data_IF_283830918368
#
_entry.id   IF_283830918368
#
_cell.length_a   1.000
_cell.length_b   1.000
_cell.length_c   1.000
_cell.angle_alpha   90.00
_cell.angle_beta   90.00
_cell.angle_gamma   90.00
#
_symmetry.space_group_name_H-M   'P 1'
#
loop_
_entity.id
_entity.type
_entity.pdbx_description
1 polymer ?
#
# COMPACT_ATOMS: atom_id res chain seq x y z
N UNK A 1 11.77 -8.62 -6.65
CA UNK A 1 10.37 -9.70 -6.29
C UNK A 1 8.97 -8.92 -6.07
N UNK A 2 8.30 -9.58 -6.46
CA UNK A 2 7.12 -8.80 -6.56
C UNK A 2 6.15 -8.91 -5.27
N UNK A 3 6.22 -7.50 -4.56
CA UNK A 3 5.46 -7.79 -3.06
C UNK A 3 4.26 -6.80 -3.15
N UNK A 4 3.22 -7.24 -2.65
CA UNK A 4 1.90 -6.67 -1.70
C UNK A 4 1.92 -6.49 -0.40
N UNK A 5 1.73 -5.48 -0.48
CA UNK A 5 1.61 -4.33 0.73
C UNK A 5 0.31 -4.14 1.28
N UNK A 6 -0.63 -4.55 2.01
CA UNK A 6 -1.79 -4.57 2.48
C UNK A 6 -2.11 -3.43 3.65
N UNK A 7 -2.23 -2.53 3.60
CA UNK A 7 -2.56 -1.37 4.41
C UNK A 7 -1.96 0.27 4.19
N UNK A 8 -2.80 1.04 3.58
CA UNK A 8 -2.09 2.08 3.30
C UNK A 8 -2.17 3.00 4.16
N UNK A 9 -2.33 3.03 5.48
CA UNK A 9 -1.53 4.08 6.54
C UNK A 9 -0.35 4.63 6.34
N UNK A 10 0.30 5.19 7.30
CA UNK A 10 1.37 5.89 7.51
C UNK A 10 2.50 4.96 7.28
N UNK A 11 2.41 3.81 8.17
CA UNK A 11 3.43 2.64 7.91
C UNK A 11 3.13 1.50 6.83
N UNK A 12 2.12 1.43 6.36
CA UNK A 12 2.45 0.79 4.79
C UNK A 12 2.61 1.33 3.84
N UNK A 13 2.35 2.76 3.82
CA UNK A 13 2.81 3.61 2.92
C UNK A 13 4.15 3.74 2.48
N UNK A 14 4.72 3.78 4.11
CA UNK A 14 6.57 3.82 3.82
C UNK A 14 7.06 2.83 3.55
N UNK A 15 6.57 1.48 4.04
CA UNK A 15 7.00 0.42 3.57
C UNK A 15 7.27 0.31 2.43
N UNK A 16 5.88 0.93 1.49
CA UNK A 16 6.09 0.09 0.34
C UNK A 16 7.06 1.49 -0.38
N UNK A 17 6.69 2.53 0.07
CA UNK A 17 8.37 3.46 -0.73
C UNK A 17 9.64 2.62 -0.49
N UNK A 18 9.50 2.34 0.52
CA UNK A 18 10.79 1.71 1.17
C UNK A 18 11.38 0.59 0.35
N UNK A 19 10.46 -0.46 0.49
CA UNK A 19 10.72 -1.32 -0.56
C UNK A 19 10.61 -1.71 -2.35
N UNK A 20 10.24 -0.24 -2.75
CA UNK A 20 9.93 0.48 -3.93
C UNK A 20 11.92 0.97 -4.72
N UNK A 21 11.84 1.60 -3.52
CA UNK A 21 13.63 2.17 -3.68
C UNK A 21 14.98 0.64 -3.31
N UNK A 22 14.42 -0.63 -3.04
CA UNK A 22 14.96 -1.47 -2.51
C UNK A 22 15.06 -2.35 -3.96
N UNK A 23 14.54 -1.92 -5.11
CA UNK A 23 14.50 -2.52 -6.59
C UNK A 23 13.23 -3.47 -6.80
N UNK A 24 12.08 -3.37 -5.33
CA UNK A 24 11.07 -4.39 -6.01
C UNK A 24 9.80 -3.99 -6.42
N UNK A 25 8.84 -4.56 -6.84
CA UNK A 25 7.24 -4.33 -7.70
C UNK A 25 6.31 -4.50 -6.52
N UNK A 26 5.58 -3.63 -6.43
CA UNK A 26 5.45 -3.29 -5.12
C UNK A 26 4.27 -2.73 -5.43
N UNK A 27 2.74 -3.69 -4.72
CA UNK A 27 1.22 -2.89 -4.96
C UNK A 27 0.63 -2.66 -3.32
N UNK A 28 0.42 -1.64 -3.57
CA UNK A 28 -0.11 -1.19 -1.81
C UNK A 28 -1.66 -1.39 -2.17
N UNK A 29 -2.29 -2.24 -1.39
CA UNK A 29 -3.89 -2.24 -1.19
C UNK A 29 -4.15 -1.39 0.00
N UNK A 30 -5.62 -0.89 -0.37
CA UNK A 30 -6.21 -0.03 0.51
C UNK A 30 -8.07 -0.78 0.18
N UNK A 31 -8.38 -1.15 1.39
CA UNK A 31 -9.83 -1.69 1.39
C UNK A 31 -10.79 -0.45 0.99
N UNK A 32 -10.57 0.68 1.45
CA UNK A 32 -11.66 1.44 0.97
C UNK A 32 -11.52 2.26 -0.58
N UNK A 33 -11.98 2.05 -1.46
CA UNK A 33 -12.49 2.40 -2.73
C UNK A 33 -12.04 3.65 -2.85
N UNK A 34 -12.55 4.71 -2.23
CA UNK A 34 -12.41 5.95 -2.08
C UNK A 34 -11.32 6.55 -1.66
N UNK A 35 -10.49 6.13 -0.67
CA UNK A 35 -9.25 6.67 -0.06
C UNK A 35 -8.28 5.85 -1.31
N UNK A 36 -8.34 4.49 -2.33
CA UNK A 36 -7.65 4.09 -3.07
C UNK A 36 -7.40 4.91 -4.30
N UNK A 37 -8.54 5.30 -4.85
CA UNK A 37 -8.86 6.13 -6.03
C UNK A 37 -8.00 7.88 -5.42
N UNK A 38 -7.90 8.55 -4.32
CA UNK A 38 -7.60 9.17 -3.85
C UNK A 38 -6.00 9.46 -3.77
N UNK A 39 -5.45 8.10 -3.30
CA UNK A 39 -4.33 8.19 -3.50
C UNK A 39 -3.26 7.53 -4.71
N UNK A 40 -4.36 7.35 -5.71
CA UNK A 40 -3.85 6.99 -7.37
C UNK A 40 -3.95 8.42 -7.65
N UNK A 41 -4.77 9.58 -7.51
CA UNK A 41 -4.86 10.53 -8.00
C UNK A 41 -3.75 11.58 -7.79
N UNK A 42 -3.48 11.43 -6.23
CA UNK A 42 -2.97 12.37 -5.67
C UNK A 42 -1.11 11.88 -5.69
N UNK A 43 -1.33 10.60 -5.54
CA UNK A 43 0.20 10.45 -4.95
C UNK A 43 0.73 10.77 -3.73
N UNK A 44 0.01 11.55 -2.75
CA UNK A 44 0.44 11.80 -1.91
C UNK A 44 -0.67 10.95 -0.51
N UNK A 45 -0.46 10.61 0.66
CA UNK A 45 -0.89 10.17 1.23
C UNK A 45 -1.57 11.09 2.53
N UNK A 46 -2.19 11.60 2.18
CA UNK A 46 -1.95 12.96 3.09
C UNK A 46 -2.55 12.93 4.21
N UNK A 47 -3.53 11.60 4.52
CA UNK A 47 -3.63 11.39 5.99
C UNK A 47 -2.69 10.95 7.26
N UNK A 48 -1.61 10.31 6.31
CA UNK A 48 -0.68 9.80 7.30
C UNK A 48 0.49 9.96 6.88
N UNK A 49 0.96 10.76 5.99
CA UNK A 49 1.92 10.99 5.44
C UNK A 49 2.11 11.89 4.75
N UNK A 50 1.85 13.29 5.01
CA UNK A 50 1.77 14.49 4.12
C UNK A 50 2.96 14.82 3.69
N UNK A 51 2.99 15.23 2.51
CA UNK A 51 4.45 16.11 1.96
C UNK A 51 5.35 14.69 1.38
N UNK A 52 4.55 13.51 1.41
CA UNK A 52 5.43 12.51 0.60
C UNK A 52 5.18 12.17 -0.11
N UNK A 53 5.69 11.68 -1.29
CA UNK A 53 5.28 11.11 -2.56
C UNK A 53 5.58 9.83 -2.82
N UNK A 54 4.08 9.40 -3.24
CA UNK A 54 4.32 7.76 -3.40
C UNK A 54 4.76 7.71 -5.27
N UNK A 55 5.79 6.90 -5.72
CA UNK A 55 6.46 6.42 -6.51
C UNK A 55 5.17 5.76 -7.62
N UNK A 56 4.96 7.20 -8.88
CA UNK A 56 4.33 6.08 -10.12
C UNK A 56 4.03 4.77 -9.91
N UNK A 57 5.39 4.03 -9.96
CA UNK A 57 5.75 2.55 -10.36
C UNK A 57 4.91 1.90 -9.00
N UNK A 58 4.60 2.17 -7.98
CA UNK A 58 3.85 1.65 -7.32
C UNK A 58 2.50 1.39 -7.58
N UNK A 59 2.11 0.23 -7.77
CA UNK A 59 0.64 0.11 -8.09
C UNK A 59 -0.25 0.48 -6.70
N UNK A 60 -1.50 0.93 -6.93
CA UNK A 60 -2.64 1.49 -5.51
C UNK A 60 -3.45 0.89 -6.40
N UNK A 61 -4.09 -0.03 -5.77
CA UNK A 61 -5.45 -1.14 -5.89
C UNK A 61 -6.10 -1.02 -4.40
N UNK A 62 -7.08 -1.20 -4.93
CA UNK A 62 -9.20 -1.56 -3.80
C UNK A 62 -9.07 -2.82 -4.10
N UNK A 63 -8.51 -3.83 -5.13
CA UNK A 63 -9.02 -4.95 -5.52
C UNK A 63 -8.53 -6.04 -4.80
N UNK A 64 -8.28 -6.58 -3.36
CA UNK A 64 -8.26 -7.57 -2.81
C UNK A 64 -6.79 -8.89 -3.83
N UNK A 65 -7.95 -9.28 -4.39
CA UNK A 65 -7.66 -10.56 -5.80
C UNK A 65 -6.82 -10.01 -6.38
N UNK A 66 -6.66 -8.94 -7.20
CA UNK A 66 -5.23 -7.87 -8.08
C UNK A 66 -4.17 -7.79 -7.01
N UNK A 67 -4.21 -7.37 -5.70
CA UNK A 67 -3.15 -7.41 -5.07
C UNK A 67 -2.40 -8.09 -4.56
N UNK A 68 -3.21 -9.86 -4.42
CA UNK A 68 -2.39 -10.95 -3.72
C UNK A 68 -2.07 -11.95 -4.72
N UNK A 69 -2.67 -11.51 -6.22
CA UNK A 69 -2.53 -12.31 -7.34
C UNK A 69 -1.06 -12.31 -7.70
N UNK A 70 -0.29 -13.35 -7.80
CA UNK A 70 1.30 -13.99 -8.46
C UNK A 70 2.10 -12.63 -7.96
N UNK A 71 1.61 -12.85 -6.48
CA UNK A 71 3.01 -12.06 -5.29
C UNK A 71 3.43 -12.99 -4.81
N UNK A 72 4.99 -12.92 -4.92
CA UNK A 72 6.15 -13.76 -4.13
C UNK A 72 5.81 -13.09 -2.55
N UNK A 73 5.47 -12.52 -2.08
CA UNK A 73 5.59 -11.93 -0.93
C UNK A 73 4.59 -10.98 -0.45
N UNK A 74 3.55 -11.04 0.79
CA UNK A 74 2.43 -10.36 0.91
C UNK A 74 2.86 -9.79 2.25
N UNK A 75 2.79 -8.82 2.31
CA UNK A 75 2.97 -7.94 3.97
C UNK A 75 1.55 -6.93 4.30
N UNK A 76 1.29 -7.66 5.41
CA UNK A 76 0.33 -7.17 6.54
C UNK A 76 0.64 -6.05 7.33
N UNK A 77 0.34 -4.76 6.55
CA UNK A 77 0.37 -3.61 7.50
C UNK A 77 -0.62 -2.81 8.16
N UNK A 78 -1.15 -3.27 8.64
CA UNK A 78 -2.56 -3.03 9.80
C UNK A 78 -2.32 -2.88 11.17
N UNK A 79 -2.89 -1.56 12.03
CA UNK A 79 -2.94 -1.23 13.07
C UNK A 79 -3.10 -2.62 13.58
N UNK A 80 -2.54 -2.81 14.66
CA UNK A 80 -2.88 -3.58 15.91
C UNK A 80 -3.86 -4.13 16.61
N UNK A 81 -4.51 -3.44 17.02
CA UNK A 81 -6.25 -2.80 16.78
C UNK A 81 -7.03 -3.61 16.31
N UNK A 82 -6.89 -3.48 14.84
CA UNK A 82 -7.40 -4.31 13.83
C UNK A 82 -7.07 -5.68 13.91
N UNK A 83 -5.92 -6.12 14.44
CA UNK A 83 -5.80 -7.65 14.58
C UNK A 83 -6.19 -8.24 15.20
N UNK A 84 -6.32 -7.45 16.33
CA UNK A 84 -7.29 -8.20 17.51
C UNK A 84 -8.65 -8.48 17.69
N UNK A 85 -9.18 -7.61 16.45
CA UNK A 85 -10.49 -7.54 16.58
C UNK A 85 -10.83 -9.15 15.73
N UNK A 86 -9.78 -9.44 15.02
CA UNK A 86 -9.91 -10.48 14.02
C UNK A 86 -9.88 -12.10 14.97
#
# INVERSE_FOLDING_TARGET
MKISDLGAGGWGTTLAILLHYNGHNVTLWEYKKSYARQLLRKRINTSYLPGIKIPKEILITSDIEESTNAKNLIVLAVPSQFLRGV
#
